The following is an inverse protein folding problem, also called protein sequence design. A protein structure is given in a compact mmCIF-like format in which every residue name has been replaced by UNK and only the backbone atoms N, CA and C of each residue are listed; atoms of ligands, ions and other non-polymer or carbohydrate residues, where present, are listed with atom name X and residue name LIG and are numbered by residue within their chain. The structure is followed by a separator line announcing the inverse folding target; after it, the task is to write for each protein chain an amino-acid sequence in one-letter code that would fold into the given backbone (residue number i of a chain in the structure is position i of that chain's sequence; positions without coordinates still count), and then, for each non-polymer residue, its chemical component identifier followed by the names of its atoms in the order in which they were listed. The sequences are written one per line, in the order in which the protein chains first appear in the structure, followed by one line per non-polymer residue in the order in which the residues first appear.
data_IF_661019359016
#
_entry.id   IF_661019359016
#
_cell.length_a   1.000
_cell.length_b   1.000
_cell.length_c   1.000
_cell.angle_alpha   90.00
_cell.angle_beta   90.00
_cell.angle_gamma   90.00
#
_symmetry.space_group_name_H-M   'P 1'
#
loop_
_entity.id
_entity.type
_entity.pdbx_description
1 polymer ?
#
# COMPACT_ATOMS: atom_id res chain seq x y z
N UNK A 1 -0.60 -1.75 4.10
CA UNK A 1 1.11 -1.52 4.14
C UNK A 1 1.21 -1.04 2.91
N UNK A 2 1.04 -1.54 1.83
CA UNK A 2 0.88 -0.71 0.39
C UNK A 2 1.24 0.46 0.18
N UNK A 3 0.07 1.23 0.75
CA UNK A 3 -0.08 2.63 0.93
C UNK A 3 0.98 3.40 1.56
N UNK A 4 1.81 2.86 2.26
CA UNK A 4 2.82 4.12 2.21
C UNK A 4 4.55 3.58 2.13
N UNK A 5 4.47 1.92 1.48
CA UNK A 5 5.03 1.44 0.96
C UNK A 5 6.42 2.48 -0.11
N UNK A 6 5.43 3.29 -0.81
CA UNK A 6 6.40 4.77 -1.45
C UNK A 6 7.15 5.18 -0.91
N UNK A 7 6.49 5.82 0.19
CA UNK A 7 7.84 6.75 1.61
C UNK A 7 9.08 5.78 1.68
N UNK A 8 9.34 4.27 2.57
CA UNK A 8 10.24 3.66 2.21
C UNK A 8 11.17 3.61 0.52
N UNK A 9 10.39 2.80 -0.27
CA UNK A 9 10.56 2.61 -1.66
C UNK A 9 11.28 3.75 -2.24
N UNK A 10 10.70 4.78 -2.37
CA UNK A 10 11.32 6.41 -2.65
C UNK A 10 12.14 6.84 -1.76
N UNK A 11 12.52 6.19 -0.67
CA UNK A 11 13.35 7.34 0.05
C UNK A 11 14.58 7.85 -0.57
N UNK A 12 14.90 9.05 -0.16
CA UNK A 12 15.93 9.81 -1.30
C UNK A 12 17.33 9.65 -0.76
N UNK A 13 18.46 9.23 -1.15
CA UNK A 13 19.30 9.27 -1.35
C UNK A 13 20.34 10.48 -1.55
N UNK A 14 21.42 10.68 -0.82
CA UNK A 14 22.10 11.86 -0.90
C UNK A 14 23.21 11.70 -2.43
N UNK A 15 23.15 12.36 -3.18
CA UNK A 15 23.58 12.20 -4.08
C UNK A 15 24.43 13.41 -5.36
N UNK A 16 25.18 13.37 -5.61
CA UNK A 16 26.41 14.42 -6.61
C UNK A 16 26.16 14.35 -7.49
N UNK A 17 26.11 15.14 -8.63
CA UNK A 17 26.16 15.10 -9.83
C UNK A 17 27.61 14.59 -10.13
N UNK A 18 27.45 13.46 -11.24
CA UNK A 18 28.73 12.80 -12.15
C UNK A 18 29.55 14.32 -12.65
N UNK A 19 31.06 14.09 -12.33
CA UNK A 19 31.92 14.87 -13.55
C UNK A 19 32.10 13.71 -14.50
N UNK A 20 32.74 14.77 -15.41
CA UNK A 20 33.14 14.83 -17.12
C UNK A 20 34.04 13.39 -17.57
N UNK A 21 34.91 13.36 -16.34
CA UNK A 21 36.06 12.51 -16.09
C UNK A 21 35.45 11.08 -15.47
N UNK A 22 34.82 10.92 -14.93
CA UNK A 22 34.08 9.89 -13.69
C UNK A 22 33.50 8.67 -14.65
N UNK A 23 33.90 7.50 -14.83
CA UNK A 23 33.77 6.30 -14.94
C UNK A 23 32.05 6.33 -14.05
N UNK A 24 30.35 5.23 -14.61
CA UNK A 24 29.85 4.83 -14.05
C UNK A 24 29.99 4.20 -13.01
N UNK A 25 31.21 3.73 -12.12
CA UNK A 25 31.19 3.19 -11.53
C UNK A 25 32.32 4.42 -10.06
N UNK A 26 32.29 5.30 -10.27
CA UNK A 26 32.58 6.10 -9.22
C UNK A 26 31.98 6.14 -7.69
N UNK A 27 32.57 5.99 -6.79
CA UNK A 27 32.41 5.65 -5.81
C UNK A 27 31.44 7.20 -5.14
N UNK A 28 30.77 7.71 -4.25
CA UNK A 28 30.20 8.72 -4.06
C UNK A 28 31.40 9.99 -3.38
N UNK A 29 32.08 9.42 -2.59
CA UNK A 29 33.31 9.95 -1.60
C UNK A 29 34.32 10.15 -2.36
N UNK A 30 35.10 11.68 -2.83
CA UNK A 30 36.14 12.00 -3.64
C UNK A 30 37.49 11.68 -2.93
N UNK A 31 38.77 10.99 -3.23
CA UNK A 31 39.93 11.01 -2.09
C UNK A 31 39.95 12.98 -2.46
N UNK A 32 39.70 13.86 -3.21
CA UNK A 32 40.31 15.14 -3.35
C UNK A 32 38.80 15.77 -3.61
N UNK A 33 38.72 16.78 -2.95
CA UNK A 33 37.60 17.93 -3.42
C UNK A 33 38.11 18.85 -4.43
N UNK A 34 36.80 18.37 -5.42
CA UNK A 34 37.00 19.30 -6.85
C UNK A 34 36.22 20.80 -6.69
N UNK A 35 37.34 21.59 -6.98
CA UNK A 35 35.89 22.94 -7.48
C UNK A 35 34.78 22.67 -7.82
N UNK A 36 34.47 22.40 -8.58
CA UNK A 36 33.52 22.36 -9.92
C UNK A 36 31.77 21.42 -8.87
N UNK A 37 32.71 20.83 -7.58
CA UNK A 37 31.30 20.19 -6.43
C UNK A 37 31.44 21.23 -5.36
N UNK A 38 30.58 21.99 -4.98
CA UNK A 38 30.08 22.71 -3.79
C UNK A 38 29.52 21.35 -2.59
N UNK A 39 29.65 21.82 -1.24
CA UNK A 39 29.08 21.35 0.06
C UNK A 39 28.16 21.50 0.32
N UNK A 40 26.62 20.78 0.90
CA UNK A 40 25.67 21.04 1.24
C UNK A 40 25.82 21.28 2.81
N UNK A 41 26.13 20.15 3.39
CA UNK A 41 26.04 19.78 4.74
C UNK A 41 27.38 19.53 5.57
N UNK A 42 27.96 20.22 6.22
CA UNK A 42 29.18 19.67 7.01
C UNK A 42 29.05 19.59 8.28
N UNK A 43 28.21 19.23 9.24
CA UNK A 43 28.15 18.34 10.62
C UNK A 43 29.57 18.32 10.87
N UNK A 44 30.44 19.07 11.60
CA UNK A 44 31.34 19.30 12.18
C UNK A 44 31.79 17.99 13.14
N UNK A 45 30.69 17.29 13.38
CA UNK A 45 31.03 16.47 14.99
C UNK A 45 29.86 14.84 14.44
N UNK A 46 30.10 14.68 13.27
CA UNK A 46 30.17 12.65 13.50
C UNK A 46 30.62 11.70 14.34
N UNK A 47 30.60 11.39 15.62
CA UNK A 47 31.66 10.34 16.17
C UNK A 47 31.86 9.11 15.35
N UNK A 48 31.40 9.08 14.34
CA UNK A 48 31.52 8.08 13.53
C UNK A 48 32.78 8.06 12.81
N UNK A 49 33.02 9.53 12.05
CA UNK A 49 33.86 10.03 11.04
C UNK A 49 34.85 11.31 10.86
N UNK A 50 36.17 10.85 12.04
CA UNK A 50 36.74 12.37 13.07
C UNK A 50 37.82 12.64 11.48
N UNK A 51 37.36 12.72 10.04
CA UNK A 51 37.93 13.19 9.17
C UNK A 51 36.87 14.48 8.60
N UNK A 52 37.24 15.74 8.49
CA UNK A 52 36.82 16.97 7.32
C UNK A 52 36.19 16.11 5.98
N UNK A 53 36.46 15.32 5.46
CA UNK A 53 36.29 14.73 4.04
C UNK A 53 35.04 13.85 3.94
N UNK A 54 34.32 13.51 4.79
CA UNK A 54 32.70 13.22 5.08
C UNK A 54 31.98 14.44 4.98
N UNK A 55 31.98 15.41 3.81
CA UNK A 55 30.71 16.25 4.33
C UNK A 55 29.54 15.63 2.90
N UNK A 56 28.59 15.84 2.72
CA UNK A 56 27.52 15.93 1.73
C UNK A 56 27.73 16.88 0.50
N UNK A 57 27.69 16.64 -0.83
CA UNK A 57 27.34 17.45 -1.64
C UNK A 57 26.29 17.69 -2.01
N UNK A 58 26.59 19.24 -2.28
CA UNK A 58 25.32 19.77 -2.85
C UNK A 58 24.91 18.98 -4.14
N UNK A 59 23.31 18.63 -3.80
CA UNK A 59 22.56 17.48 -4.43
C UNK A 59 22.45 18.54 -5.81
N UNK A 60 22.02 18.30 -6.91
CA UNK A 60 22.19 18.78 -8.79
C UNK A 60 22.90 20.09 -8.69
N UNK A 61 23.80 20.21 -8.14
CA UNK A 61 24.78 22.02 -8.69
C UNK A 61 26.08 21.23 -9.08
N UNK A 62 26.37 21.73 -10.82
CA UNK A 62 27.71 21.38 -11.01
C UNK A 62 28.45 22.30 -11.44
N UNK A 63 29.30 23.23 -10.86
CA UNK A 63 30.06 24.61 -11.62
C UNK A 63 28.68 25.65 -11.02
N UNK A 64 27.99 25.92 -9.99
CA UNK A 64 27.24 26.72 -9.89
C UNK A 64 26.14 26.64 -10.91
N UNK A 65 25.71 25.95 -11.72
CA UNK A 65 24.48 25.33 -12.78
C UNK A 65 23.83 24.25 -12.28
N UNK A 66 22.45 24.65 -12.07
CA UNK A 66 21.54 23.46 -11.80
C UNK A 66 20.89 21.98 -12.55
N UNK A 67 22.39 21.85 -13.27
CA UNK A 67 21.84 20.88 -14.70
C UNK A 67 23.57 20.04 -14.00
N UNK A 68 23.20 18.82 -14.36
CA UNK A 68 23.95 17.64 -14.23
C UNK A 68 24.06 16.83 -15.47
N UNK A 69 24.94 17.28 -16.78
CA UNK A 69 24.91 16.56 -17.87
C UNK A 69 25.39 15.07 -17.85
N UNK A 70 26.46 14.75 -17.09
CA UNK A 70 26.81 13.72 -17.21
C UNK A 70 26.37 12.80 -15.88
N UNK A 71 24.76 12.84 -15.68
CA UNK A 71 24.48 11.89 -14.72
C UNK A 71 24.49 12.51 -13.29
N UNK A 72 24.06 11.50 -12.67
CA UNK A 72 24.29 11.42 -10.75
C UNK A 72 25.33 10.29 -10.40
N UNK A 73 25.90 10.37 -9.20
CA UNK A 73 26.72 9.45 -8.09
C UNK A 73 25.88 9.28 -6.66
N UNK A 74 24.96 8.20 -6.57
CA UNK A 74 24.53 8.22 -5.06
C UNK A 74 25.35 7.76 -4.10
N UNK A 75 25.00 8.08 -2.89
CA UNK A 75 25.41 7.47 -1.63
C UNK A 75 24.75 6.37 -1.16
N UNK A 76 25.26 5.22 -1.03
CA UNK A 76 24.61 3.56 -0.60
C UNK A 76 24.81 3.75 0.93
N UNK A 77 25.43 3.97 1.76
CA UNK A 77 26.14 3.61 3.19
C UNK A 77 24.92 3.15 3.81
N UNK A 78 23.68 4.20 3.39
CA UNK A 78 22.13 4.03 4.33
C UNK A 78 21.23 3.06 3.67
N UNK A 79 21.23 3.56 2.52
CA UNK A 79 20.06 3.13 1.47
C UNK A 79 20.56 2.05 0.23
N UNK A 80 20.76 0.75 0.07
CA UNK A 80 21.20 0.24 -1.08
C UNK A 80 20.82 -0.11 -2.49
N UNK A 81 19.10 -0.04 -2.37
CA UNK A 81 18.56 0.46 -3.90
C UNK A 81 17.05 0.82 -3.35
N UNK A 82 16.59 2.27 -4.14
CA UNK A 82 15.68 2.90 -3.88
C UNK A 82 15.13 3.02 -5.23
N UNK A 83 13.81 3.64 -5.48
CA UNK A 83 13.16 3.81 -6.32
C UNK A 83 13.66 5.03 -7.27
N UNK A 84 14.13 6.13 -6.87
CA UNK A 84 14.88 7.34 -6.87
C UNK A 84 16.08 6.89 -7.38
N UNK A 85 16.97 5.88 -7.25
CA UNK A 85 18.53 6.18 -7.77
C UNK A 85 17.52 5.31 -9.33
N UNK A 86 17.04 4.39 -9.28
CA UNK A 86 17.18 3.73 -10.61
C UNK A 86 16.22 3.99 -11.39
N UNK A 87 15.17 5.05 -11.49
CA UNK A 87 15.14 6.39 -12.47
C UNK A 87 15.40 7.57 -12.57
N UNK A 88 16.42 7.99 -11.74
CA UNK A 88 17.15 9.33 -11.68
C UNK A 88 15.78 10.17 -10.94
N UNK A 89 14.98 10.19 -10.39
CA UNK A 89 14.11 10.55 -9.84
C UNK A 89 14.58 11.75 -8.86
N UNK A 90 15.49 12.83 -9.48
CA UNK A 90 16.21 13.60 -8.64
C UNK A 90 16.33 14.93 -9.76
N UNK A 91 16.04 15.99 -9.25
CA UNK A 91 16.79 17.41 -9.44
C UNK A 91 15.34 18.09 -9.89
N UNK A 92 15.46 18.08 -11.64
CA UNK A 92 14.20 18.25 -11.96
C UNK A 92 13.01 17.38 -12.50
N UNK A 93 13.44 16.16 -12.35
CA UNK A 93 12.52 15.14 -12.04
C UNK A 93 12.54 14.97 -10.70
N UNK A 94 12.21 15.42 -9.76
CA UNK A 94 11.99 15.41 -8.20
C UNK A 94 10.42 15.20 -8.01
N UNK A 95 9.54 15.44 -9.30
CA UNK A 95 8.32 16.13 -8.90
C UNK A 95 7.52 14.37 -9.32
N UNK A 96 8.20 14.09 -9.85
CA UNK A 96 7.59 12.19 -10.18
C UNK A 96 7.50 11.20 -9.17
N UNK A 97 8.57 11.72 -7.93
CA UNK A 97 8.34 11.22 -6.73
C UNK A 97 6.81 11.62 -6.08
N UNK A 98 6.70 12.84 -6.30
CA UNK A 98 5.17 12.93 -5.86
C UNK A 98 3.76 12.90 -6.73
N UNK A 99 3.97 12.63 -7.67
CA UNK A 99 3.41 12.43 -8.77
C UNK A 99 2.53 10.75 -8.71
N UNK A 100 4.02 10.06 -8.28
CA UNK A 100 3.45 8.91 -8.44
C UNK A 100 2.66 8.62 -7.23
N UNK A 101 2.87 9.33 -6.13
CA UNK A 101 2.21 8.78 -4.61
C UNK A 101 0.59 9.53 -5.55
N UNK A 102 0.46 10.54 -6.25
CA UNK A 102 -0.82 10.92 -6.53
C UNK A 102 -1.77 9.90 -7.35
N UNK A 103 -0.81 9.56 -7.89
CA UNK A 103 -1.18 8.21 -8.88
C UNK A 103 -2.21 6.95 -8.10
N UNK A 104 -1.21 6.66 -6.46
CA UNK A 104 -1.58 6.00 -6.10
C UNK A 104 -3.25 6.34 -4.98
N UNK A 105 -3.57 7.35 -5.38
CA UNK A 105 -4.29 8.41 -4.68
C UNK A 105 -5.83 8.30 -5.59
N UNK A 106 -5.81 8.79 -6.87
CA UNK A 106 -6.37 8.41 -7.92
C UNK A 106 -7.08 6.81 -8.26
N UNK A 107 -6.15 6.12 -8.11
CA UNK A 107 -6.58 4.90 -8.14
C UNK A 107 -7.23 4.46 -6.88
N UNK A 108 -7.19 4.83 -5.43
CA UNK A 108 -8.07 4.78 -4.74
C UNK A 108 -9.04 5.46 -4.77
N UNK A 109 -9.68 6.50 -5.31
CA UNK A 109 -10.67 6.88 -5.91
C UNK A 109 -11.62 6.39 -6.82
N UNK A 110 -10.57 5.57 -7.37
CA UNK A 110 -11.62 4.91 -8.66
C UNK A 110 -12.23 3.61 -8.16
N UNK A 111 -11.41 3.27 -7.24
CA UNK A 111 -11.60 1.68 -6.80
C UNK A 111 -13.13 1.68 -6.22
N UNK A 112 -12.66 3.23 -5.23
CA UNK A 112 -14.39 3.25 -4.21
C UNK A 112 -15.35 3.54 -4.80
N UNK A 113 -15.51 3.72 -6.67
CA UNK A 113 -16.62 4.37 -7.25
C UNK A 113 -16.68 2.82 -7.47
N UNK A 114 -15.90 1.94 -8.35
CA UNK A 114 -16.02 0.81 -9.25
C UNK A 114 -16.21 -0.25 -8.04
N UNK A 115 -15.35 -0.77 -7.45
CA UNK A 115 -15.40 -1.81 -6.05
C UNK A 115 -16.77 -1.43 -5.32
N UNK A 116 -17.18 -0.46 -4.88
CA UNK A 116 -18.32 -0.16 -4.53
C UNK A 116 -19.95 -0.42 -5.18
N UNK A 117 -19.91 0.17 -5.91
CA UNK A 117 -21.03 -0.47 -6.97
C UNK A 117 -21.35 -1.39 -7.21
N UNK A 118 -20.03 -2.40 -7.31
CA UNK A 118 -19.79 -3.86 -8.04
C UNK A 118 -20.38 -4.33 -6.57
N UNK A 119 -19.90 -3.95 -5.71
CA UNK A 119 -19.81 -4.72 -4.18
C UNK A 119 -21.32 -4.63 -3.81
N UNK A 120 -22.19 -3.86 -4.25
CA UNK A 120 -23.74 -4.23 -4.12
C UNK A 120 -24.62 -5.05 -5.03
N UNK A 121 -23.91 -5.37 -6.14
CA UNK A 121 -24.46 -5.78 -7.02
C UNK A 121 -24.12 -7.34 -7.13
N UNK A 122 -22.61 -7.58 -7.44
CA UNK A 122 -22.37 -9.14 -7.26
C UNK A 122 -21.37 -9.59 -6.26
N UNK A 123 -22.29 -8.70 -4.58
CA UNK A 123 -21.79 -9.14 -3.24
C UNK A 123 -20.53 -9.05 -2.80
N UNK A 124 -20.59 -8.76 -1.41
CA UNK A 124 -19.21 -8.32 -0.86
C UNK A 124 -17.89 -9.09 -0.59
N UNK A 125 -18.50 -10.56 -0.86
CA UNK A 125 -17.30 -11.57 -0.41
C UNK A 125 -16.40 -11.31 -2.09
N UNK A 126 -16.97 -11.71 -3.15
CA UNK A 126 -16.49 -11.99 -4.41
C UNK A 126 -15.51 -10.70 -4.53
N UNK A 127 -16.06 -9.19 -4.24
CA UNK A 127 -15.63 -8.40 -4.35
C UNK A 127 -13.90 -7.98 -3.88
N UNK A 128 -13.86 -8.70 -2.52
CA UNK A 128 -12.98 -8.22 -1.69
C UNK A 128 -11.72 -9.50 -2.36
N UNK A 129 -12.48 -10.69 -2.56
CA UNK A 129 -11.12 -11.44 -3.16
C UNK A 129 -11.44 -11.17 -4.74
N UNK A 130 -11.83 -10.13 -5.45
CA UNK A 130 -11.25 -10.25 -6.75
C UNK A 130 -10.30 -8.88 -7.01
N UNK A 131 -10.52 -7.60 -5.58
CA UNK A 131 -9.77 -6.59 -4.92
C UNK A 131 -8.27 -7.27 -4.97
N UNK A 132 -8.36 -8.08 -3.59
CA UNK A 132 -7.34 -8.93 -3.12
C UNK A 132 -6.41 -9.21 -4.40
N UNK A 133 -7.07 -10.34 -5.50
CA UNK A 133 -5.98 -11.13 -6.36
C UNK A 133 -5.35 -9.96 -7.14
N UNK A 134 -5.98 -8.29 -7.31
CA UNK A 134 -5.40 -7.39 -7.97
C UNK A 134 -4.65 -6.82 -7.45
N UNK A 135 -4.40 -6.55 -5.96
CA UNK A 135 -3.75 -6.47 -5.59
C UNK A 135 -2.23 -7.11 -5.39
N UNK A 136 -2.45 -8.48 -5.27
CA UNK A 136 -1.30 -9.48 -5.12
C UNK A 136 -0.50 -8.85 -6.79
N UNK A 137 -1.64 -9.33 -7.83
CA UNK A 137 -0.81 -8.55 -9.21
C UNK A 137 -0.03 -7.54 -9.18
N UNK A 138 -0.83 -6.34 -9.14
CA UNK A 138 0.12 -5.17 -9.16
C UNK A 138 1.27 -5.20 -8.41
N UNK A 139 1.44 -5.75 -6.66
CA UNK A 139 1.98 -5.34 -6.10
C UNK A 139 3.69 -6.47 -6.34
N UNK A 140 3.16 -7.28 -7.38
CA UNK A 140 4.43 -8.09 -7.69
C UNK A 140 5.05 -7.46 -9.21
N UNK A 141 4.13 -7.04 -10.07
CA UNK A 141 3.86 -5.95 -10.86
C UNK A 141 5.33 -4.56 -10.27
N UNK A 142 4.76 -4.05 -9.04
CA UNK A 142 5.70 -3.13 -8.86
C UNK A 142 7.02 -3.82 -8.32
N UNK A 143 7.31 -4.35 -7.73
CA UNK A 143 8.65 -5.15 -7.79
C UNK A 143 9.65 -4.88 -9.10
N UNK A 144 8.67 -5.90 -10.24
CA UNK A 144 9.63 -5.94 -11.28
C UNK A 144 9.38 -4.71 -12.60
N UNK A 145 8.99 -3.84 -11.99
CA UNK A 145 8.67 -3.12 -13.08
C UNK A 145 10.20 -2.27 -14.12
N UNK A 146 9.98 -2.30 -14.92
CA UNK A 146 11.55 -1.51 -15.78
C UNK A 146 11.68 -0.25 -15.87
N UNK A 147 10.56 0.39 -16.12
CA UNK A 147 10.23 1.91 -15.89
C UNK A 147 9.17 2.53 -15.00
N UNK A 148 9.79 3.21 -14.70
CA UNK A 148 8.50 4.38 -13.62
C UNK A 148 7.25 4.80 -14.23
N UNK A 149 7.48 4.79 -15.42
CA UNK A 149 5.78 4.82 -15.89
C UNK A 149 4.84 3.54 -15.93
N UNK A 150 5.51 2.24 -15.97
CA UNK A 150 4.92 0.84 -15.09
C UNK A 150 4.62 0.78 -14.14
N UNK A 151 5.55 1.41 -13.26
CA UNK A 151 5.25 1.48 -11.94
C UNK A 151 4.25 2.21 -11.42
N UNK A 152 4.17 3.32 -11.78
CA UNK A 152 2.59 4.20 -11.88
C UNK A 152 1.53 4.05 -11.93
N UNK A 153 1.72 3.37 -13.31
CA UNK A 153 0.41 2.17 -13.78
C UNK A 153 0.07 1.18 -12.50
N UNK A 154 0.87 0.42 -12.25
CA UNK A 154 0.75 -0.35 -11.29
C UNK A 154 0.37 0.07 -9.76
N UNK A 155 0.64 1.05 -9.64
CA UNK A 155 0.39 1.88 -8.28
C UNK A 155 -1.13 1.84 -8.55
N UNK A 156 -1.54 2.77 -9.55
CA UNK A 156 -2.52 2.84 -9.59
C UNK A 156 -3.91 1.48 -9.23
N UNK A 157 -3.34 0.76 -9.99
CA UNK A 157 -3.90 -0.48 -10.09
C UNK A 157 -4.02 -1.29 -8.08
N UNK A 158 -2.70 -1.19 -7.41
CA UNK A 158 -2.57 -1.12 -6.03
C UNK A 158 -3.76 -0.38 -5.54
N UNK A 159 -3.96 0.96 -5.96
CA UNK A 159 -4.81 1.91 -5.17
C UNK A 159 -5.79 1.45 -5.42
N UNK A 160 -6.63 1.09 -6.45
CA UNK A 160 -8.03 0.77 -6.52
C UNK A 160 -8.24 -0.42 -6.07
N UNK A 161 -7.18 -1.43 -6.01
CA UNK A 161 -7.63 -2.46 -5.20
C UNK A 161 -7.52 -2.43 -3.20
N UNK A 162 -6.83 -1.18 -2.80
CA UNK A 162 -6.51 -1.01 -1.66
C UNK A 162 -7.38 -1.20 -0.79
N UNK A 163 -7.57 -1.97 0.31
CA UNK A 163 -8.50 -2.36 1.15
C UNK A 163 -9.69 -1.22 1.82
N UNK A 164 -8.65 -0.33 2.47
CA UNK A 164 -9.03 0.83 2.47
C UNK A 164 -10.26 1.86 1.72
N UNK A 165 -10.27 1.52 -0.13
CA UNK A 165 -10.75 2.40 -0.52
C UNK A 165 -12.50 2.25 -0.58
N UNK A 166 -12.91 0.76 0.12
CA UNK A 166 -14.07 0.52 0.35
C UNK A 166 -14.25 -1.27 0.83
N UNK A 167 -13.13 -1.77 1.10
CA UNK A 167 -13.14 -3.21 1.00
C UNK A 167 -13.15 -3.52 2.72
N UNK A 168 -12.27 -2.81 3.40
CA UNK A 168 -11.99 -2.52 4.66
C UNK A 168 -13.29 -2.35 5.29
N UNK A 169 -14.08 -1.65 4.56
CA UNK A 169 -15.65 -1.27 5.53
C UNK A 169 -16.40 -2.68 5.41
N UNK A 170 -16.33 -3.36 4.11
CA UNK A 170 -17.28 -4.74 3.37
C UNK A 170 -16.85 -5.71 4.00
N UNK A 171 -15.33 -6.08 4.56
CA UNK A 171 -14.89 -7.26 4.81
C UNK A 171 -15.56 -7.42 6.47
N UNK A 172 -15.55 -6.34 7.37
CA UNK A 172 -15.53 -5.89 8.82
C UNK A 172 -16.70 -6.00 8.97
N UNK A 173 -17.60 -5.01 7.98
CA UNK A 173 -19.09 -5.00 8.29
C UNK A 173 -19.65 -6.13 8.00
N UNK A 174 -19.92 -7.09 7.26
CA UNK A 174 -20.04 -8.04 6.93
C UNK A 174 -19.85 -9.60 8.12
N UNK A 175 -18.88 -9.48 8.68
CA UNK A 175 -18.07 -10.33 9.86
C UNK A 175 -18.72 -9.70 11.41
N UNK A 176 -17.86 -8.13 11.03
CA UNK A 176 -18.33 -7.36 12.83
C UNK A 176 -19.20 -6.18 13.03
N UNK A 177 -19.63 -6.01 12.04
CA UNK A 177 -21.23 -4.93 11.95
C UNK A 177 -22.57 -5.50 11.81
N UNK A 178 -22.61 -6.64 10.78
CA UNK A 178 -23.77 -7.00 10.48
C UNK A 178 -24.46 -8.54 11.34
N UNK A 179 -23.09 -9.43 11.57
CA UNK A 179 -23.12 -10.79 12.42
C UNK A 179 -23.28 -10.33 13.63
N UNK A 180 -22.61 -9.04 13.99
CA UNK A 180 -22.39 -8.71 15.67
C UNK A 180 -23.55 -7.32 15.90
N UNK A 181 -24.01 -7.74 17.23
CA UNK A 181 -24.89 -6.49 17.47
C UNK A 181 -24.24 -4.96 17.69
N UNK A 182 -24.90 -3.96 18.30
CA UNK A 182 -24.57 -2.56 18.37
C UNK A 182 -22.99 -2.41 19.02
N UNK A 183 -22.93 -3.17 20.09
CA UNK A 183 -21.55 -2.88 21.19
C UNK A 183 -20.58 -3.55 20.73
N UNK A 184 -20.76 -4.65 20.14
CA UNK A 184 -19.42 -5.46 19.82
C UNK A 184 -19.01 -4.69 17.89
N UNK A 185 -20.25 -3.42 17.37
CA UNK A 185 -19.85 -3.10 16.24
C UNK A 185 -18.62 -1.96 16.91
N UNK A 186 -18.62 -1.16 17.99
CA UNK A 186 -17.60 -0.59 18.31
C UNK A 186 -16.62 -1.14 18.69
N UNK A 187 -16.01 -2.35 19.35
CA UNK A 187 -14.88 -3.28 19.23
C UNK A 187 -14.92 -3.83 18.10
N UNK A 188 -15.40 -4.14 16.82
CA UNK A 188 -15.17 -4.77 15.61
C UNK A 188 -13.76 -3.59 14.91
N UNK A 189 -14.69 -2.01 14.64
CA UNK A 189 -14.04 -0.92 14.50
C UNK A 189 -12.81 -0.51 15.25
N UNK A 190 -12.57 -0.90 16.42
CA UNK A 190 -11.44 -0.03 17.27
C UNK A 190 -10.82 -1.80 17.38
N UNK A 191 -10.61 -2.23 17.10
CA UNK A 191 -9.76 -3.68 16.97
C UNK A 191 -9.03 -3.66 15.18
N UNK A 192 -10.01 -3.39 14.30
CA UNK A 192 -9.65 -3.06 12.99
C UNK A 192 -8.42 -1.94 13.06
N UNK A 193 -9.32 -0.90 13.41
CA UNK A 193 -8.00 -0.18 13.31
C UNK A 193 -6.56 -0.01 14.37
N UNK A 194 -6.93 -0.75 15.43
CA UNK A 194 -5.64 -1.31 16.01
C UNK A 194 -4.50 -2.21 15.31
N UNK A 195 -5.08 -3.03 14.37
CA UNK A 195 -4.27 -3.63 13.43
C UNK A 195 -3.84 -3.23 12.48
N UNK A 196 -4.83 -2.00 12.17
CA UNK A 196 -3.99 -0.94 10.72
C UNK A 196 -2.83 -0.16 11.48
N UNK A 197 -2.85 -0.08 12.66
CA UNK A 197 -2.00 0.68 13.01
C UNK A 197 -0.51 0.07 13.34
N UNK A 198 -0.88 -1.10 13.83
CA UNK A 198 0.61 -2.11 14.01
C UNK A 198 0.85 -2.70 12.99
N UNK A 199 0.21 -2.54 11.53
CA UNK A 199 0.27 -3.16 10.50
C UNK A 199 1.18 -1.95 9.74
N UNK A 200 1.19 -0.73 9.92
CA UNK A 200 2.02 0.78 9.30
C UNK A 200 3.33 0.35 10.66
N UNK A 201 3.27 0.38 11.76
CA UNK A 201 4.18 0.19 12.46
C UNK A 201 4.95 -0.98 12.52
N UNK A 202 5.19 -1.83 11.57
CA UNK A 202 5.57 -2.92 11.24
C UNK A 202 6.36 -2.97 9.82
N UNK A 203 5.36 -2.35 9.06
CA UNK A 203 6.22 -2.07 7.78
C UNK A 203 7.35 -0.65 7.94
N UNK A 204 7.42 0.11 8.84
CA UNK A 204 8.26 0.99 9.50
C UNK A 204 9.45 -0.04 9.99
N UNK A 205 9.10 -1.09 10.66
CA UNK A 205 10.54 -2.04 11.16
C UNK A 205 11.15 -2.79 9.84
N UNK A 206 10.12 -3.75 9.07
CA UNK A 206 10.49 -4.29 7.92
C UNK A 206 11.36 -3.48 7.09
N UNK A 207 11.34 -1.79 6.47
CA UNK A 207 11.93 -1.17 5.72
C UNK A 207 13.43 -0.55 6.32
N UNK A 208 13.22 -0.80 7.95
CA UNK A 208 14.52 -0.37 8.30
C UNK A 208 15.66 -2.03 8.48
N UNK A 209 15.20 -2.89 8.46
CA UNK A 209 15.88 -3.93 7.95
C UNK A 209 15.83 -4.92 6.37
N UNK A 210 15.19 -3.82 5.56
CA UNK A 210 15.22 -4.63 4.10
C UNK A 210 15.16 -3.22 3.40
N UNK A 211 16.34 -2.53 3.33
CA UNK A 211 16.67 -1.39 2.72
C UNK A 211 16.76 -1.65 0.68
N UNK A 212 15.96 -2.23 0.39
CA UNK A 212 15.95 -2.77 -1.30
C UNK A 212 14.46 -2.61 -1.62
N UNK A 213 14.36 -1.60 -2.20
CA UNK A 213 13.11 -1.88 -2.13
C UNK A 213 11.90 -2.73 -3.00
N UNK A 214 12.57 -3.80 -3.99
CA UNK A 214 12.18 -4.57 -4.57
C UNK A 214 11.80 -5.70 -3.68
N UNK A 215 12.84 -6.00 -2.60
CA UNK A 215 12.61 -6.94 -1.68
C UNK A 215 11.41 -6.77 -0.79
N UNK A 216 11.48 -5.61 -0.56
CA UNK A 216 10.69 -4.85 0.65
C UNK A 216 9.14 -4.94 0.08
N UNK A 217 8.63 -4.54 -1.70
CA UNK A 217 7.91 -4.72 -2.70
C UNK A 217 7.44 -6.09 -2.28
N UNK A 218 8.31 -6.76 -1.96
CA UNK A 218 8.00 -8.90 -2.75
C UNK A 218 7.34 -8.91 -0.68
N UNK A 219 8.03 -8.90 -0.04
CA UNK A 219 8.08 -8.86 1.05
C UNK A 219 6.91 -8.72 1.74
N UNK A 220 6.10 -7.42 1.57
CA UNK A 220 4.74 -6.62 1.69
C UNK A 220 3.47 -7.73 0.56
N UNK A 221 4.00 -8.30 -0.65
CA UNK A 221 3.29 -8.71 -1.53
C UNK A 221 3.19 -10.27 -1.30
N UNK A 222 3.40 -11.05 -0.95
CA UNK A 222 3.65 -12.14 -0.36
C UNK A 222 3.34 -12.51 0.65
N UNK A 223 2.84 -11.89 1.68
CA UNK A 223 1.92 -12.10 2.79
C UNK A 223 -0.17 -12.42 2.39
N UNK A 224 0.23 -11.49 1.46
CA UNK A 224 -1.28 -11.16 0.62
C UNK A 224 -1.82 -12.57 0.09
N UNK A 225 -0.74 -13.46 -0.57
CA UNK A 225 -1.36 -14.28 -0.76
C UNK A 225 -1.86 -15.45 0.47
N UNK A 226 -1.27 -15.40 1.44
CA UNK A 226 -1.53 -16.04 2.43
C UNK A 226 -3.31 -15.73 2.63
N UNK A 227 -3.85 -14.49 2.50
CA UNK A 227 -5.22 -14.16 2.58
C UNK A 227 -6.32 -14.33 1.90
N UNK A 228 -5.74 -15.09 0.85
CA UNK A 228 -6.41 -15.75 0.01
C UNK A 228 -7.22 -16.82 0.44
N UNK A 229 -6.34 -17.63 0.97
CA UNK A 229 -7.20 -19.01 1.86
C UNK A 229 -8.24 -18.46 2.64
N UNK A 230 -8.75 -17.34 3.38
CA UNK A 230 -9.88 -17.30 3.76
C UNK A 230 -11.06 -17.16 2.87
N UNK A 231 -11.09 -17.24 1.38
CA UNK A 231 -11.86 -17.45 0.56
C UNK A 231 -13.01 -18.55 1.22
N UNK A 232 -12.66 -19.85 2.18
CA UNK A 232 -13.19 -20.90 2.85
C UNK A 232 -14.11 -20.80 3.74
N UNK A 233 -13.31 -19.60 4.61
CA UNK A 233 -13.25 -19.68 5.76
C UNK A 233 -14.93 -18.32 6.35
N UNK A 234 -14.97 -17.36 5.52
CA UNK A 234 -15.73 -16.47 5.35
C UNK A 234 -17.01 -16.53 4.65
N UNK A 235 -18.24 -16.21 5.05
CA UNK A 235 -19.30 -16.36 4.95
C UNK A 235 -19.57 -15.15 3.91
N UNK A 236 -20.66 -15.12 2.81
CA UNK A 236 -21.26 -13.84 2.38
C UNK A 236 -22.39 -12.88 3.29
N UNK A 237 -22.27 -12.09 3.08
CA UNK A 237 -23.23 -10.77 3.86
C UNK A 237 -24.55 -12.01 3.86
N UNK A 238 -25.23 -11.81 5.35
CA UNK A 238 -26.62 -12.00 5.38
C UNK A 238 -27.49 -11.18 4.80
N UNK A 239 -27.06 -10.09 5.17
CA UNK A 239 -28.27 -9.22 4.63
C UNK A 239 -28.46 -8.53 2.89
N UNK A 240 -27.18 -8.58 2.45
CA UNK A 240 -27.10 -8.93 0.68
C UNK A 240 -27.75 -10.11 0.32
N UNK A 241 -27.68 -11.21 1.27
CA UNK A 241 -28.45 -12.64 0.65
C UNK A 241 -29.61 -12.65 1.03
N UNK A 242 -30.36 -11.69 1.83
CA UNK A 242 -31.84 -11.43 1.62
C UNK A 242 -32.24 -10.24 0.74
N UNK A 243 -31.15 -9.69 0.63
CA UNK A 243 -31.59 -8.35 -0.61
C UNK A 243 -31.48 -8.96 -2.23
N UNK A 244 -31.05 -10.24 -2.15
CA UNK A 244 -31.09 -10.77 -3.31
C UNK A 244 -32.05 -11.90 -3.14
N UNK A 245 -33.00 -12.51 -2.18
CA UNK A 245 -33.84 -13.20 -2.22
C UNK A 245 -33.58 -14.48 -2.17
N UNK A 246 -32.13 -14.56 -1.53
CA UNK A 246 -31.16 -16.00 -1.16
C UNK A 246 -31.33 -16.37 0.13
N UNK A 247 -32.41 -16.93 0.13
CA UNK A 247 -33.08 -16.93 1.95
C UNK A 247 -32.23 -18.34 2.78
N UNK A 248 -32.59 -19.35 1.37
CA UNK A 248 -31.87 -20.42 2.41
C UNK A 248 -30.29 -20.33 2.57
N UNK A 249 -29.55 -19.37 2.50
CA UNK A 249 -28.08 -19.50 2.02
C UNK A 249 -27.88 -18.61 3.49
N UNK A 250 -28.49 -17.44 3.76
CA UNK A 250 -28.70 -16.38 5.02
C UNK A 250 -29.29 -16.76 5.96
N UNK A 251 -29.93 -18.20 5.96
CA UNK A 251 -30.80 -18.70 7.37
C UNK A 251 -29.72 -19.69 7.64
N UNK A 252 -28.49 -20.04 6.70
CA UNK A 252 -27.89 -21.44 6.85
C UNK A 252 -26.47 -20.64 7.74
N UNK A 253 -26.44 -19.46 7.44
CA UNK A 253 -25.46 -18.23 8.26
C UNK A 253 -26.09 -17.97 9.58
N UNK A 254 -27.26 -17.79 9.31
CA UNK A 254 -27.89 -17.13 10.54
C UNK A 254 -27.79 -18.04 11.48
N UNK A 255 -28.55 -18.99 11.33
CA UNK A 255 -28.26 -20.21 12.69
C UNK A 255 -27.42 -20.81 12.93
N UNK A 256 -25.75 -20.50 12.27
CA UNK A 256 -24.62 -20.64 12.45
C UNK A 256 -24.82 -20.28 13.85
N UNK A 257 -24.93 -18.59 13.28
CA UNK A 257 -24.21 -17.12 14.43
C UNK A 257 -25.51 -17.84 15.62
N UNK A 258 -26.61 -17.92 15.32
CA UNK A 258 -27.65 -18.31 16.70
C UNK A 258 -27.24 -19.68 17.66
N UNK A 259 -26.70 -20.74 17.13
CA UNK A 259 -26.20 -21.68 17.88
C UNK A 259 -25.54 -21.03 19.15
N UNK A 260 -24.15 -20.25 18.16
CA UNK A 260 -23.32 -19.13 19.12
C UNK A 260 -23.52 -18.60 20.46
N UNK A 261 -25.05 -17.97 19.56
CA UNK A 261 -25.49 -16.30 21.02
C UNK A 261 -26.42 -17.73 22.16
N UNK A 262 -26.81 -19.28 21.47
CA UNK A 262 -27.34 -19.65 22.11
C UNK A 262 -29.15 -19.10 22.05
N UNK A 263 -29.24 -18.54 20.73
CA UNK A 263 -30.34 -17.89 21.00
C UNK A 263 -31.66 -18.77 19.38
N UNK A 264 -32.48 -18.94 19.22
CA UNK A 264 -33.43 -19.47 18.26
C UNK A 264 -34.02 -18.92 17.21
N UNK A 265 -34.09 -18.71 16.14
CA UNK A 265 -34.71 -18.29 15.06
C UNK A 265 -35.99 -19.10 14.88
N UNK A 266 -36.91 -18.10 14.27
CA UNK A 266 -37.90 -18.81 13.99
C UNK A 266 -37.54 -19.24 12.39
N UNK A 267 -38.62 -20.47 12.01
CA UNK A 267 -38.53 -21.14 10.98
C UNK A 267 -39.21 -20.26 9.86
N UNK A 268 -38.95 -20.51 8.70
CA UNK A 268 -39.08 -19.95 7.58
C UNK A 268 -39.53 -18.43 7.56
N UNK A 269 -38.59 -17.43 8.34
CA UNK A 269 -38.62 -15.78 9.25
C UNK A 269 -38.69 -14.79 7.77
N UNK A 270 -38.21 -15.46 6.56
CA UNK A 270 -38.17 -14.96 5.67
C UNK A 270 -39.58 -14.43 4.77
N UNK A 271 -40.92 -15.60 5.11
CA UNK A 271 -42.18 -15.62 4.97
C UNK A 271 -42.83 -13.93 5.61
N UNK A 272 -42.24 -13.60 7.05
CA UNK A 272 -43.01 -12.32 7.22
C UNK A 272 -42.68 -11.24 6.91
N UNK A 273 -41.00 -11.35 6.25
CA UNK A 273 -40.61 -9.87 5.33
C UNK A 273 -40.95 -9.84 4.17
N UNK A 274 -41.13 -11.15 2.86
CA UNK A 274 -42.07 -11.15 2.11
C UNK A 274 -43.60 -10.42 2.19
N UNK A 275 -44.34 -10.81 3.18
CA UNK A 275 -45.39 -10.30 3.57
C UNK A 275 -45.77 -9.22 3.92
N UNK A 276 -44.74 -8.69 4.69
CA UNK A 276 -44.63 -7.23 5.13
C UNK A 276 -44.45 -5.98 3.60
N UNK A 277 -43.48 -6.72 2.91
CA UNK A 277 -43.33 -6.29 1.64
C UNK A 277 -44.11 -6.08 0.36
N UNK A 278 -45.20 -6.97 0.47
CA UNK A 278 -46.47 -7.27 -0.67
C UNK A 278 -47.65 -6.31 0.24
N UNK A 279 -47.78 -6.49 1.87
CA UNK A 279 -48.68 -5.40 2.31
C UNK A 279 -47.94 -3.88 2.31
N UNK A 280 -47.20 -3.20 1.35
CA UNK A 280 -47.07 -1.84 1.60
C UNK A 280 -47.03 -1.51 -0.51
N UNK A 281 -46.95 -2.43 -1.11
CA UNK A 281 -47.15 -2.22 -2.62
C UNK A 281 -48.88 -1.79 -2.59
#
# INVERSE_FOLDING_TARGET
MHALSWTFSAASLPHRCRLEQESEDTIYWLPTRPEELSIADCKSNDPHHPQDNHCLYNSCILNGTKECPYGYVYNFDEIKNSAINRWEIVCDRHFLKSFIQSMYYVGQLIGAIVFGSLGDRLGRKKIVFTAMILEIVCGFALAFSPHWSLFAIARIGVGMAHPESLSSMNFFVVIGMELVGPFGRRYGSLISGGFFSLGHMLLACIAYFVRDYVYLQLVLAIPAICFLSYWWLLPESPRWLVSQRRYKEADKILRCAAKINKTTIPDDWWQQIDNQVENKE
#
